data_IF_718730925828
#
_entry.id   IF_718730925828
#
_cell.length_a   1.000
_cell.length_b   1.000
_cell.length_c   1.000
_cell.angle_alpha   90.00
_cell.angle_beta   90.00
_cell.angle_gamma   90.00
#
_symmetry.space_group_name_H-M   'P 1'
#
loop_
_entity.id
_entity.type
_entity.pdbx_description
1 polymer ?
#
# COMPACT_ATOMS: atom_id res chain seq x y z
N UNK A 1 -5.90 2.52 29.95
CA UNK A 1 -6.79 1.80 28.94
C UNK A 1 -6.41 0.77 28.22
N UNK A 2 -7.19 -0.31 28.07
CA UNK A 2 -6.45 -1.54 27.70
C UNK A 2 -6.46 -0.85 26.28
N UNK A 3 -5.12 -2.22 25.93
CA UNK A 3 -5.16 -2.70 24.45
C UNK A 3 -5.79 -3.61 23.89
N UNK A 4 -6.82 -2.94 23.20
CA UNK A 4 -7.78 -3.73 22.15
C UNK A 4 -7.03 -4.99 21.42
N UNK A 5 -5.64 -4.49 20.91
CA UNK A 5 -5.27 -5.65 19.94
C UNK A 5 -3.77 -6.28 20.67
N UNK A 6 -4.04 -7.89 20.67
CA UNK A 6 -3.52 -8.51 21.41
C UNK A 6 -3.41 -9.93 20.70
N UNK A 7 -3.00 -11.29 21.42
CA UNK A 7 -3.12 -12.35 20.74
C UNK A 7 -4.77 -13.34 20.49
N UNK A 8 -5.84 -12.44 20.82
CA UNK A 8 -6.92 -12.77 20.80
C UNK A 8 -7.69 -11.83 19.42
N UNK A 9 -7.46 -10.48 19.10
CA UNK A 9 -7.81 -10.28 18.28
C UNK A 9 -8.68 -10.23 16.91
N UNK A 10 -8.11 -11.69 16.42
CA UNK A 10 -8.90 -12.19 14.98
C UNK A 10 -10.39 -12.84 15.43
N UNK A 11 -10.07 -13.07 16.46
CA UNK A 11 -11.51 -13.80 17.50
C UNK A 11 -12.32 -12.16 17.83
N UNK A 12 -12.36 -11.55 17.74
CA UNK A 12 -12.92 -10.02 18.02
C UNK A 12 -13.33 -9.51 17.10
N UNK A 13 -12.93 -9.62 15.80
CA UNK A 13 -13.46 -8.89 14.40
C UNK A 13 -12.88 -7.90 14.22
N UNK A 14 -11.83 -7.96 14.98
CA UNK A 14 -10.76 -6.52 14.73
C UNK A 14 -9.88 -6.09 13.42
N UNK A 15 -9.75 -4.81 12.66
CA UNK A 15 -9.59 -4.63 11.33
C UNK A 15 -7.81 -5.13 11.43
N UNK A 16 -7.66 -5.41 10.13
CA UNK A 16 -6.06 -5.98 10.83
C UNK A 16 -5.31 -4.80 10.33
N UNK A 17 -5.39 -3.83 9.45
CA UNK A 17 -5.21 -2.79 8.75
C UNK A 17 -5.63 -1.73 8.96
N UNK A 18 -5.44 -0.91 9.83
CA UNK A 18 -5.86 0.35 10.58
C UNK A 18 -4.44 1.79 10.62
N UNK A 19 -5.68 3.02 9.85
CA UNK A 19 -4.31 3.90 10.30
C UNK A 19 -5.10 4.84 11.90
N UNK A 20 -3.86 5.74 12.68
CA UNK A 20 -3.78 5.94 13.98
C UNK A 20 -3.46 7.41 13.71
N UNK A 21 -4.04 8.12 14.80
CA UNK A 21 -3.17 9.70 14.58
C UNK A 21 -2.53 9.72 15.84
N UNK A 22 -2.89 9.17 16.87
CA UNK A 22 -2.19 9.67 18.52
C UNK A 22 -1.34 8.03 19.05
N UNK A 23 -0.24 8.17 19.19
CA UNK A 23 0.41 6.90 20.30
C UNK A 23 0.41 7.67 21.65
N UNK A 24 0.35 6.45 22.63
CA UNK A 24 0.34 6.58 24.41
C UNK A 24 1.57 5.23 24.18
N UNK A 25 2.57 5.77 25.03
CA UNK A 25 3.31 5.16 25.13
C UNK A 25 3.16 4.76 26.80
N UNK A 26 1.98 4.70 27.28
CA UNK A 26 1.82 4.01 28.75
C UNK A 26 1.94 2.38 28.78
N UNK A 27 2.08 1.91 30.00
CA UNK A 27 1.95 0.06 30.13
C UNK A 27 1.62 -0.70 29.20
N UNK A 28 -0.06 0.06 28.53
CA UNK A 28 -0.58 -0.86 27.78
C UNK A 28 0.14 -0.11 26.12
N UNK A 29 0.88 0.07 25.59
CA UNK A 29 1.09 0.67 24.44
C UNK A 29 -0.04 1.08 23.56
N UNK A 30 -0.61 2.57 23.34
CA UNK A 30 -2.32 2.52 23.07
C UNK A 30 -2.38 3.54 21.91
N UNK A 31 -2.62 2.57 20.67
CA UNK A 31 -2.98 3.86 19.52
C UNK A 31 -4.50 4.13 19.58
N UNK A 32 -4.50 5.57 19.34
CA UNK A 32 -5.67 6.22 19.63
C UNK A 32 -6.12 6.49 18.08
N UNK A 33 -7.36 6.81 17.54
CA UNK A 33 -8.65 7.66 16.73
C UNK A 33 -7.79 6.58 15.23
N UNK A 34 -7.91 5.07 15.89
CA UNK A 34 -7.97 4.14 14.16
C UNK A 34 -9.27 4.52 13.08
N UNK A 35 -9.04 4.19 12.44
CA UNK A 35 -9.07 4.25 11.19
C UNK A 35 -9.37 3.55 10.61
N UNK A 36 -10.23 2.27 9.96
CA UNK A 36 -10.01 1.25 9.01
C UNK A 36 -9.27 1.76 7.63
N UNK A 37 -8.38 0.46 7.03
CA UNK A 37 -8.12 1.13 5.96
C UNK A 37 -7.85 -0.52 4.99
N UNK A 38 -7.65 -0.78 3.70
CA UNK A 38 -7.08 -2.08 3.05
C UNK A 38 -5.94 -1.33 2.74
N UNK A 39 -5.07 -2.71 2.68
CA UNK A 39 -3.60 -2.48 1.91
C UNK A 39 -3.76 -1.94 0.74
N UNK A 40 -4.94 -1.82 -0.23
CA UNK A 40 -4.99 -1.40 -1.53
C UNK A 40 -4.71 0.24 -1.13
N UNK A 41 -5.62 0.86 -0.25
CA UNK A 41 -5.98 1.90 -0.13
C UNK A 41 -4.34 2.48 0.51
N UNK A 42 -4.12 1.60 1.24
CA UNK A 42 -2.30 2.47 1.71
C UNK A 42 -1.26 2.58 0.42
N UNK A 43 -1.69 1.70 -0.29
CA UNK A 43 -0.67 1.59 -1.88
C UNK A 43 -1.00 2.73 -2.67
N UNK A 44 -2.44 3.15 -3.06
CA UNK A 44 -2.56 4.26 -3.21
C UNK A 44 -2.56 5.26 -2.49
N UNK A 45 -2.52 5.75 -1.37
CA UNK A 45 -2.57 6.59 -0.65
C UNK A 45 -1.21 7.53 -0.19
N UNK A 46 -0.26 6.31 0.29
CA UNK A 46 1.43 6.56 0.58
C UNK A 46 2.53 7.15 -0.64
N UNK A 47 2.88 8.01 -0.52
CA UNK A 47 3.94 8.43 -1.39
C UNK A 47 4.90 7.19 -1.64
N UNK A 48 5.68 6.79 -2.92
CA UNK A 48 6.25 5.88 -3.40
C UNK A 48 7.65 5.93 -2.38
N UNK A 49 7.96 6.64 -1.77
CA UNK A 49 9.18 6.44 -0.54
C UNK A 49 9.07 5.68 0.46
N UNK A 50 7.65 5.81 0.98
CA UNK A 50 7.50 5.48 1.86
C UNK A 50 8.00 3.68 2.03
N UNK A 51 7.20 3.28 0.35
CA UNK A 51 7.30 1.64 0.34
C UNK A 51 8.48 1.07 0.28
N UNK A 52 9.69 2.03 -0.25
CA UNK A 52 11.20 1.89 -0.52
C UNK A 52 11.94 1.33 0.63
N UNK A 53 11.21 2.42 1.76
CA UNK A 53 12.50 2.13 2.74
C UNK A 53 11.48 1.11 3.96
N UNK A 54 10.45 0.60 4.19
CA UNK A 54 9.82 -0.47 4.76
C UNK A 54 11.04 -1.48 5.21
N UNK A 55 10.94 -1.59 6.72
CA UNK A 55 11.91 -2.71 7.10
C UNK A 55 11.25 -3.84 6.66
N UNK A 56 12.08 -4.96 6.67
CA UNK A 56 11.42 -6.44 5.94
C UNK A 56 10.21 -6.75 7.16
N UNK A 57 9.19 -6.99 6.43
CA UNK A 57 8.50 -7.31 7.44
C UNK A 57 6.96 -8.20 6.72
N UNK A 58 6.20 -8.66 7.46
CA UNK A 58 5.24 -9.25 6.59
C UNK A 58 3.95 -8.55 5.72
N UNK A 59 3.91 -7.50 6.71
CA UNK A 59 3.06 -6.07 5.89
C UNK A 59 3.66 -5.61 4.67
N UNK A 60 5.10 -5.47 4.57
CA UNK A 60 6.17 -5.09 3.75
C UNK A 60 6.03 -6.16 2.27
N UNK A 61 5.39 -7.48 2.62
CA UNK A 61 5.68 -8.59 1.68
C UNK A 61 4.39 -8.84 0.63
N UNK A 62 3.20 -8.61 2.18
CA UNK A 62 1.46 -8.35 1.35
C UNK A 62 1.64 -7.45 0.48
N UNK A 63 2.08 -5.94 0.82
CA UNK A 63 2.07 -4.88 0.03
C UNK A 63 2.51 -5.11 -1.13
N UNK A 64 3.88 -5.58 -1.12
CA UNK A 64 4.78 -5.43 -2.89
C UNK A 64 3.67 -6.71 -3.52
N UNK A 65 3.28 -8.05 -2.70
CA UNK A 65 2.35 -8.46 -3.73
C UNK A 65 1.03 -8.46 -3.98
N UNK A 66 0.67 -6.85 -4.16
CA UNK A 66 -0.56 -6.38 -4.41
C UNK A 66 -0.36 -5.61 -5.59
N UNK A 67 1.47 -4.61 -5.20
CA UNK A 67 2.00 -3.83 -6.40
C UNK A 67 2.52 -4.70 -7.58
N UNK A 68 2.70 -6.17 -7.32
CA UNK A 68 3.29 -6.98 -8.54
C UNK A 68 1.81 -7.27 -9.09
N UNK A 69 0.64 -7.69 -8.19
CA UNK A 69 -0.26 -7.85 -9.22
C UNK A 69 -0.59 -7.21 -10.08
N UNK A 70 -0.73 -5.44 -9.28
CA UNK A 70 -1.52 -4.29 -10.32
C UNK A 70 -0.77 -4.31 -11.48
N UNK A 71 0.99 -4.40 -11.45
CA UNK A 71 1.86 -4.85 -12.41
C UNK A 71 1.38 -5.42 -13.64
N UNK A 72 0.99 -6.50 -13.12
CA UNK A 72 0.87 -7.67 -14.17
C UNK A 72 -0.74 -7.40 -14.84
N UNK A 73 -1.65 -6.80 -14.55
CA UNK A 73 -2.66 -6.35 -15.13
C UNK A 73 -2.22 -6.00 -16.25
N UNK A 74 -1.38 -4.19 -15.58
CA UNK A 74 -1.47 -3.40 -16.56
C UNK A 74 -0.34 -3.81 -17.65
N UNK A 75 0.21 -4.95 -17.48
CA UNK A 75 0.76 -5.75 -18.85
C UNK A 75 -0.09 -6.46 -19.56
N UNK A 76 -0.41 -7.12 -19.06
CA UNK A 76 -1.93 -8.34 -19.70
C UNK A 76 -2.37 -6.96 -20.63
N UNK A 77 -2.47 -5.61 -20.57
CA UNK A 77 -3.57 -5.07 -21.44
C UNK A 77 -2.95 -4.39 -23.06
N UNK A 78 -1.64 -4.99 -22.87
CA UNK A 78 -1.06 -4.47 -24.04
C UNK A 78 -0.40 -5.74 -25.21
N UNK A 79 -1.02 -6.48 -25.12
CA UNK A 79 -1.10 -7.84 -26.61
C UNK A 79 -2.59 -7.30 -27.33
N UNK A 80 -1.89 -6.33 -28.20
CA UNK A 80 -2.65 -6.16 -29.58
C UNK A 80 -1.73 -5.33 -30.26
N UNK A 81 -1.59 -6.00 -31.34
CA UNK A 81 -0.86 -5.09 -32.68
C UNK A 81 -0.08 -4.33 -32.54
N UNK A 82 1.13 -4.82 -33.12
CA UNK A 82 2.87 -4.31 -34.09
C UNK A 82 1.96 -4.12 -35.18
N UNK A 83 1.88 -3.31 -36.21
CA UNK A 83 3.25 -2.88 -37.24
C UNK A 83 3.97 -1.70 -37.43
N UNK A 84 5.45 -2.49 -37.46
CA UNK A 84 6.23 -1.10 -38.21
C UNK A 84 5.83 0.04 -39.42
N UNK A 85 6.09 0.98 -38.97
CA UNK A 85 7.41 1.92 -39.37
C UNK A 85 7.03 3.60 -39.19
N UNK A 86 8.19 3.98 -38.74
CA UNK A 86 8.82 5.36 -39.42
C UNK A 86 8.56 6.65 -38.43
N UNK A 87 9.21 7.19 -38.30
CA UNK A 87 9.54 8.92 -38.00
C UNK A 87 9.27 9.59 -36.76
N UNK A 88 10.24 10.63 -35.87
CA UNK A 88 10.40 12.06 -35.76
C UNK A 88 10.05 12.32 -34.24
N UNK A 89 11.10 11.52 -33.14
CA UNK A 89 10.87 12.57 -32.07
C UNK A 89 10.76 13.78 -31.61
N UNK A 90 9.04 14.30 -32.13
CA UNK A 90 9.01 15.56 -31.84
C UNK A 90 9.11 15.71 -30.64
N UNK A 91 10.20 16.03 -29.89
CA UNK A 91 9.75 16.34 -27.76
C UNK A 91 8.67 17.26 -27.95
N UNK A 92 8.21 17.49 -26.69
CA UNK A 92 7.29 18.50 -27.09
C UNK A 92 7.76 19.14 -25.39
N UNK A 93 8.08 20.53 -25.43
CA UNK A 93 8.39 21.44 -24.67
C UNK A 93 7.06 21.92 -24.47
N UNK A 94 6.98 22.20 -22.79
CA UNK A 94 6.38 22.84 -22.45
C UNK A 94 6.29 24.11 -21.96
N UNK A 95 5.54 24.76 -22.90
CA UNK A 95 5.16 26.51 -22.81
C UNK A 95 4.65 26.95 -21.64
#
# INVERSE_FOLDING_TARGET
PLSAYGAKSPKLGLPEWVLFHEHTFSEDNCLRTLTHITPEEFVQMAPQYFFYNLPSSESKDILQSILNREASLCQKGKSHKEPQEDQTTDRCVIQ
#
